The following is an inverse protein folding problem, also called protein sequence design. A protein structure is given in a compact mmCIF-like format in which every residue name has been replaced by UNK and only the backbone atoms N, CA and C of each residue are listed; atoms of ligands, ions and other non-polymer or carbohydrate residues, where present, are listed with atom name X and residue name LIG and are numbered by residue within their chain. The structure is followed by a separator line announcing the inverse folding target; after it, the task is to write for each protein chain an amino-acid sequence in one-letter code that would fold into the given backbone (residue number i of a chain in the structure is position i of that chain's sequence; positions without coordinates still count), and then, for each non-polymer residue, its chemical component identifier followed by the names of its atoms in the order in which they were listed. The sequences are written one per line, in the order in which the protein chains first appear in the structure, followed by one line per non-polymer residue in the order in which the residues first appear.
data_IF_941938121499
#
_entry.id   IF_941938121499
#
_cell.length_a   1.000
_cell.length_b   1.000
_cell.length_c   1.000
_cell.angle_alpha   90.00
_cell.angle_beta   90.00
_cell.angle_gamma   90.00
#
_symmetry.space_group_name_H-M   'P 1'
#
loop_
_entity.id
_entity.type
_entity.pdbx_description
1 polymer ?
#
# COMPACT_ATOMS: atom_id res chain seq x y z
N UNK A 1 7.97 20.23 27.33
CA UNK A 1 7.13 19.20 27.78
C UNK A 1 5.96 20.06 27.92
N UNK A 2 5.22 19.91 26.41
CA UNK A 2 3.84 20.50 26.21
C UNK A 2 2.44 19.86 27.12
N UNK A 3 1.73 20.47 27.68
CA UNK A 3 0.58 20.09 28.30
C UNK A 3 -0.30 20.63 26.58
N UNK A 4 -1.28 19.13 26.84
CA UNK A 4 -1.76 18.95 25.76
C UNK A 4 -3.13 20.04 26.00
N UNK A 5 -3.71 20.40 24.75
CA UNK A 5 -5.00 21.42 25.12
C UNK A 5 -6.39 20.57 24.53
N UNK A 6 -6.97 20.71 25.78
CA UNK A 6 -8.70 20.35 25.63
C UNK A 6 -9.07 19.76 24.27
N UNK A 7 -9.44 18.86 23.66
CA UNK A 7 -9.90 18.49 22.02
C UNK A 7 -8.47 18.48 21.17
N UNK A 8 -7.19 18.47 21.82
CA UNK A 8 -5.90 18.00 20.74
C UNK A 8 -6.02 16.22 20.49
N UNK A 9 -5.79 16.46 19.19
CA UNK A 9 -5.95 14.74 18.65
C UNK A 9 -5.03 13.61 19.26
N UNK A 10 -5.07 12.93 19.43
CA UNK A 10 -3.90 12.20 20.12
C UNK A 10 -3.83 11.47 19.27
N UNK A 11 -2.04 11.60 19.15
CA UNK A 11 -1.38 10.89 17.42
C UNK A 11 -1.30 9.67 18.16
N UNK A 12 -1.73 8.62 16.89
CA UNK A 12 -1.39 7.36 16.91
C UNK A 12 0.26 7.04 17.35
N UNK A 13 0.23 6.18 18.93
CA UNK A 13 1.30 6.12 19.20
C UNK A 13 2.29 5.20 18.04
N UNK A 14 3.37 5.50 17.33
CA UNK A 14 3.98 4.60 16.61
C UNK A 14 4.07 3.28 17.09
N UNK A 15 4.20 1.93 16.64
CA UNK A 15 4.97 1.10 17.34
C UNK A 15 6.01 0.97 16.29
N UNK A 16 7.08 0.04 17.50
CA UNK A 16 8.57 0.13 16.97
C UNK A 16 8.79 -0.71 15.92
N UNK A 17 7.79 -1.73 15.63
CA UNK A 17 7.34 -2.90 14.81
C UNK A 17 6.37 -3.00 13.63
N UNK A 18 5.87 -1.50 13.14
CA UNK A 18 5.27 -1.16 12.21
C UNK A 18 6.04 -0.98 11.18
N UNK A 19 5.45 -0.80 9.73
CA UNK A 19 6.35 -1.01 8.58
C UNK A 19 6.34 0.47 8.20
N UNK A 20 6.68 0.83 7.50
CA UNK A 20 6.90 2.23 6.61
C UNK A 20 5.83 2.07 5.28
N UNK A 21 5.63 3.30 5.10
CA UNK A 21 4.55 3.13 3.67
C UNK A 21 5.30 4.27 3.15
N UNK A 22 6.29 4.01 1.62
CA UNK A 22 7.05 4.99 0.96
C UNK A 22 6.71 4.91 -0.66
N UNK A 23 6.27 5.73 -1.19
CA UNK A 23 6.15 5.50 -3.12
C UNK A 23 7.20 5.47 -3.66
N UNK A 24 7.00 4.45 -4.63
CA UNK A 24 8.37 4.14 -5.13
C UNK A 24 8.35 5.06 -6.71
N UNK A 25 7.03 5.59 -6.88
CA UNK A 25 6.77 6.27 -7.91
C UNK A 25 6.11 7.28 -7.90
N UNK A 26 5.88 8.59 -8.46
CA UNK A 26 5.06 9.34 -8.86
C UNK A 26 3.49 9.24 -8.96
N UNK A 27 3.75 8.16 -9.67
CA UNK A 27 1.94 8.01 -10.43
C UNK A 27 1.83 7.33 -9.36
N UNK A 28 2.36 6.22 -8.08
CA UNK A 28 1.66 5.64 -7.51
C UNK A 28 0.90 6.81 -6.09
N UNK A 29 1.69 7.73 -6.11
CA UNK A 29 1.43 8.98 -5.18
C UNK A 29 0.42 9.29 -5.69
N UNK A 30 0.28 9.67 -6.72
CA UNK A 30 -1.05 10.26 -7.93
C UNK A 30 -2.59 9.32 -7.95
N UNK A 31 -2.28 7.84 -7.95
CA UNK A 31 -3.56 7.03 -7.55
C UNK A 31 -3.71 7.13 -6.31
N UNK A 32 -2.79 6.95 -5.49
CA UNK A 32 -3.26 6.77 -3.85
C UNK A 32 -4.18 8.32 -3.39
N UNK A 33 -3.62 9.35 -4.17
CA UNK A 33 -4.33 10.44 -3.42
C UNK A 33 -5.96 10.22 -4.37
N UNK A 34 -6.31 9.91 -5.21
CA UNK A 34 -7.56 9.65 -6.02
C UNK A 34 -8.54 8.61 -5.40
N UNK A 35 -7.70 7.58 -5.39
CA UNK A 35 -8.82 6.17 -4.37
C UNK A 35 -8.40 7.11 -3.10
N UNK A 36 -8.11 7.60 -2.47
CA UNK A 36 -8.23 8.14 -0.68
C UNK A 36 -9.71 9.62 -1.02
N UNK A 37 -9.66 10.00 -2.07
CA UNK A 37 -10.65 11.00 -2.43
C UNK A 37 -11.84 10.22 -2.42
N UNK A 38 -11.90 8.50 -3.91
CA UNK A 38 -13.49 8.18 -3.53
C UNK A 38 -13.82 7.29 -2.91
N UNK A 39 -12.72 6.61 -1.99
CA UNK A 39 -13.17 5.33 -1.27
C UNK A 39 -12.04 5.79 0.38
N UNK A 40 -11.99 6.75 0.62
CA UNK A 40 -11.53 7.17 2.17
C UNK A 40 -11.39 5.97 2.82
N UNK A 41 -12.50 5.48 3.15
CA UNK A 41 -12.35 4.35 4.56
C UNK A 41 -11.60 3.05 4.21
N UNK A 42 -11.98 2.41 3.44
CA UNK A 42 -11.17 1.24 2.59
C UNK A 42 -10.03 1.36 2.43
N UNK A 43 -9.09 3.03 2.11
CA UNK A 43 -8.00 3.25 2.16
C UNK A 43 -6.73 3.15 3.44
N UNK A 44 -8.03 3.48 4.72
CA UNK A 44 -7.34 3.70 5.78
C UNK A 44 -7.32 2.57 6.10
N UNK A 45 -8.12 1.20 5.84
CA UNK A 45 -7.83 0.03 6.05
C UNK A 45 -6.89 -1.00 5.19
N UNK A 46 -6.54 -0.57 3.79
CA UNK A 46 -5.21 -0.81 3.27
C UNK A 46 -4.06 -0.23 4.13
N UNK A 47 -3.94 1.11 4.48
CA UNK A 47 -2.93 1.55 5.85
C UNK A 47 -2.69 0.65 6.55
N UNK A 48 -3.87 0.56 7.54
CA UNK A 48 -3.58 -0.39 8.51
C UNK A 48 -3.31 -1.67 8.08
N UNK A 49 -3.71 -2.39 7.27
CA UNK A 49 -2.73 -3.69 6.39
C UNK A 49 -1.44 -3.62 6.53
N UNK A 50 -0.98 -2.67 5.56
CA UNK A 50 0.24 -2.79 5.13
C UNK A 50 1.25 -2.28 6.10
N UNK A 51 0.57 -1.70 7.11
CA UNK A 51 1.69 -0.82 7.98
C UNK A 51 2.07 -2.40 8.96
N UNK A 52 0.65 -3.40 9.39
CA UNK A 52 0.55 -4.29 10.01
C UNK A 52 1.27 -5.76 9.05
N UNK A 53 0.69 -6.00 8.42
CA UNK A 53 1.08 -7.26 7.86
C UNK A 53 0.99 -7.64 6.10
N UNK A 54 2.24 -6.54 5.68
CA UNK A 54 1.86 -6.49 3.99
C UNK A 54 1.71 -7.71 3.24
N UNK A 55 2.69 -8.89 3.76
CA UNK A 55 2.89 -9.83 3.43
C UNK A 55 2.26 -11.28 3.63
N UNK A 56 1.12 -10.87 4.12
CA UNK A 56 -0.03 -11.97 4.82
C UNK A 56 -0.92 -12.24 3.53
N UNK A 57 -1.19 -12.99 2.95
CA UNK A 57 -1.62 -14.21 2.12
C UNK A 57 -3.85 -14.09 2.22
N UNK A 58 -4.61 -12.83 1.32
CA UNK A 58 -5.67 -12.95 1.73
C UNK A 58 -6.62 -13.23 0.46
N UNK A 59 -7.75 -13.17 0.22
CA UNK A 59 -8.67 -13.03 -0.50
C UNK A 59 -7.87 -11.52 -1.20
N UNK A 60 -8.12 -10.13 -0.34
CA UNK A 60 -7.20 -9.32 -1.17
C UNK A 60 -6.09 -9.28 -1.67
N UNK A 61 -5.15 -9.64 -0.63
CA UNK A 61 -3.86 -9.40 -0.87
C UNK A 61 -2.74 -10.68 -1.55
N UNK A 62 -2.33 -11.02 -2.42
CA UNK A 62 -1.27 -11.58 -2.93
C UNK A 62 -0.37 -11.12 -3.73
N UNK A 63 0.60 -12.67 -4.10
CA UNK A 63 1.64 -12.52 -4.48
C UNK A 63 1.22 -12.48 -6.03
N UNK A 64 2.12 -11.76 -7.12
CA UNK A 64 1.70 -11.86 -8.38
C UNK A 64 3.06 -13.17 -8.60
N UNK A 65 2.45 -13.58 -9.99
CA UNK A 65 3.24 -14.93 -10.28
C UNK A 65 3.81 -14.31 -11.69
N UNK A 66 4.73 -15.74 -12.24
CA UNK A 66 5.69 -15.27 -13.40
C UNK A 66 6.38 -14.10 -13.66
N UNK A 67 6.36 -13.67 -14.67
CA UNK A 67 7.30 -12.58 -15.22
C UNK A 67 6.49 -11.08 -14.67
N UNK A 68 5.28 -11.20 -14.25
CA UNK A 68 4.75 -10.10 -12.94
C UNK A 68 5.50 -10.31 -11.65
N UNK A 69 6.14 -11.18 -11.32
CA UNK A 69 5.65 -11.57 -10.25
C UNK A 69 7.30 -10.84 -9.02
N UNK A 70 8.64 -10.55 -9.99
CA UNK A 70 9.72 -10.72 -9.88
C UNK A 70 9.72 -8.69 -10.46
N UNK A 71 10.36 -8.10 -9.30
CA UNK A 71 10.24 -6.56 -9.31
C UNK A 71 11.87 -6.28 -9.77
N UNK A 72 12.43 -5.94 -10.21
CA UNK A 72 14.26 -5.47 -9.94
C UNK A 72 14.13 -4.10 -9.59
N UNK A 73 14.81 -3.93 -9.01
CA UNK A 73 15.18 -2.35 -8.07
C UNK A 73 16.17 -2.16 -7.66
N UNK A 74 16.85 -1.22 -8.19
CA UNK A 74 18.56 -0.91 -7.53
C UNK A 74 19.51 -2.35 -7.37
N UNK A 75 19.41 -3.05 -8.20
CA UNK A 75 19.89 -4.18 -8.88
C UNK A 75 19.63 -5.13 -8.05
N UNK A 76 18.65 -5.17 -7.54
CA UNK A 76 17.74 -6.60 -6.23
C UNK A 76 16.70 -6.46 -7.20
N UNK A 77 16.47 -8.32 -6.44
CA UNK A 77 14.69 -8.47 -6.93
C UNK A 77 14.04 -8.57 -5.81
N UNK A 78 13.15 -8.40 -5.83
CA UNK A 78 12.07 -8.36 -5.06
C UNK A 78 10.83 -9.04 -5.49
N UNK A 79 9.76 -9.39 -4.60
CA UNK A 79 8.49 -10.12 -4.80
C UNK A 79 7.35 -8.68 -4.84
N UNK A 80 6.99 -9.10 -6.33
CA UNK A 80 5.59 -8.02 -6.18
C UNK A 80 4.47 -8.36 -5.47
N UNK A 81 3.80 -7.31 -4.75
CA UNK A 81 2.52 -8.35 -4.19
C UNK A 81 1.47 -7.13 -4.88
N UNK A 82 0.44 -7.93 -5.12
CA UNK A 82 -1.21 -6.84 -5.47
C UNK A 82 -1.96 -6.76 -4.03
N UNK A 83 -2.43 -6.11 -3.99
CA UNK A 83 -3.51 -5.56 -2.82
C UNK A 83 -4.78 -4.68 -3.65
N UNK A 84 -6.18 -5.43 -3.08
CA UNK A 84 -7.33 -4.70 -3.31
C UNK A 84 -8.14 -4.15 -2.20
N UNK A 85 -8.13 -2.77 -2.53
CA UNK A 85 -8.52 -1.98 -1.37
C UNK A 85 -10.36 -2.63 -0.94
N UNK A 86 -11.08 -3.64 -2.07
CA UNK A 86 -12.26 -4.02 -1.86
C UNK A 86 -12.00 -5.08 -2.55
N UNK A 87 -12.66 -6.40 -1.84
CA UNK A 87 -13.09 -7.60 -2.37
C UNK A 87 -13.67 -7.59 -4.20
N UNK A 88 -14.91 -6.91 -4.10
CA UNK A 88 -15.72 -6.31 -5.42
C UNK A 88 -15.16 -5.39 -6.27
N UNK A 89 -13.98 -4.43 -5.64
CA UNK A 89 -13.57 -3.24 -6.61
C UNK A 89 -12.50 -3.83 -7.61
N UNK A 90 -12.28 -3.15 -8.35
CA UNK A 90 -11.70 -2.81 -9.75
C UNK A 90 -10.03 -2.23 -9.23
N UNK A 91 -9.70 -1.66 -8.30
CA UNK A 91 -8.78 -0.91 -8.10
C UNK A 91 -7.36 -1.96 -7.25
N UNK A 92 -6.32 -2.05 -7.96
CA UNK A 92 -5.37 -2.41 -7.52
C UNK A 92 -3.87 -1.92 -6.88
N UNK A 93 -2.94 -1.95 -5.68
CA UNK A 93 -1.63 -1.44 -5.71
C UNK A 93 -1.05 -2.56 -5.45
N UNK A 94 -0.36 -2.36 -6.58
CA UNK A 94 1.04 -3.43 -6.75
C UNK A 94 2.27 -2.36 -5.76
N UNK A 95 3.15 -3.54 -5.11
CA UNK A 95 3.98 -2.60 -4.12
C UNK A 95 4.95 -3.94 -3.80
N UNK A 96 6.31 -3.70 -2.91
CA UNK A 96 7.05 -4.68 -2.59
C UNK A 96 7.78 -4.35 -1.36
N UNK A 97 8.03 -5.52 -0.30
CA UNK A 97 8.59 -5.07 0.74
C UNK A 97 10.38 -4.93 0.98
N UNK A 98 10.84 -4.56 1.39
CA UNK A 98 12.46 -4.21 1.70
C UNK A 98 12.55 -3.88 2.86
N UNK A 99 13.13 -4.87 3.72
CA UNK A 99 13.30 -4.51 5.22
C UNK A 99 12.12 -5.01 6.09
N UNK A 100 11.72 -3.00 6.86
CA UNK A 100 10.51 -2.70 7.43
C UNK A 100 10.18 -1.43 6.58
N UNK A 101 10.05 -2.24 5.09
CA UNK A 101 9.59 -0.74 3.82
C UNK A 101 8.52 -1.24 3.20
N UNK A 102 7.60 -0.86 3.17
CA UNK A 102 6.50 -0.98 2.34
C UNK A 102 6.58 -0.10 0.94
N UNK A 103 6.89 -0.41 -0.29
CA UNK A 103 6.93 0.69 -1.59
C UNK A 103 5.86 0.47 -2.01
N UNK A 104 5.15 0.75 -2.34
CA UNK A 104 4.23 1.55 -3.19
C UNK A 104 4.81 1.88 -4.91
N UNK A 105 4.36 0.45 -5.56
CA UNK A 105 5.30 0.70 -6.95
C UNK A 105 3.75 1.51 -8.13
N UNK A 106 2.66 1.02 -8.05
CA UNK A 106 1.94 1.13 -9.06
C UNK A 106 0.38 1.61 -7.95
N UNK A 107 -0.15 2.69 -8.16
CA UNK A 107 -1.52 2.66 -7.40
C UNK A 107 -2.80 2.46 -8.36
N UNK A 108 -3.35 1.77 -8.92
CA UNK A 108 -4.57 1.68 -9.96
C UNK A 108 -6.00 1.78 -9.60
N UNK A 109 -6.62 3.08 -10.29
CA UNK A 109 -8.05 3.68 -9.71
C UNK A 109 -9.22 2.43 -10.67
N UNK A 110 -8.58 1.75 -11.36
CA UNK A 110 -9.67 0.68 -12.13
C UNK A 110 -8.67 -0.71 -12.02
N UNK A 111 -9.07 -1.71 -12.57
CA UNK A 111 -8.62 -2.79 -12.99
C UNK A 111 -6.92 -1.99 -14.55
N UNK A 112 -6.54 -2.42 -14.19
CA UNK A 112 -5.15 -2.18 -15.27
C UNK A 112 -5.64 -3.07 -16.65
N UNK A 113 -5.94 -2.39 -17.13
CA UNK A 113 -6.20 -2.81 -19.08
C UNK A 113 -5.11 -3.46 -18.58
N UNK A 114 -5.20 -5.23 -18.93
CA UNK A 114 -3.88 -5.44 -19.92
C UNK A 114 -4.57 -5.13 -21.69
N UNK A 115 -3.63 -4.51 -22.03
CA UNK A 115 -3.37 -3.79 -23.36
C UNK A 115 -4.39 -3.11 -23.69
N UNK A 116 -4.26 -1.82 -24.63
CA UNK A 116 -4.84 -1.11 -25.65
C UNK A 116 -4.61 -1.57 -27.09
#
# INVERSE_FOLDING_TARGET
MAAGRKGELVPRPSKKVEYDIRFASAGAKKGWRDLVATMRNSMADVWDFLTRTPTATTPTNYRLKGELGALRRGGRSYERWQHKPTLKGSARIWFYVDGRTVYLEAVHTSHPNETK
#
